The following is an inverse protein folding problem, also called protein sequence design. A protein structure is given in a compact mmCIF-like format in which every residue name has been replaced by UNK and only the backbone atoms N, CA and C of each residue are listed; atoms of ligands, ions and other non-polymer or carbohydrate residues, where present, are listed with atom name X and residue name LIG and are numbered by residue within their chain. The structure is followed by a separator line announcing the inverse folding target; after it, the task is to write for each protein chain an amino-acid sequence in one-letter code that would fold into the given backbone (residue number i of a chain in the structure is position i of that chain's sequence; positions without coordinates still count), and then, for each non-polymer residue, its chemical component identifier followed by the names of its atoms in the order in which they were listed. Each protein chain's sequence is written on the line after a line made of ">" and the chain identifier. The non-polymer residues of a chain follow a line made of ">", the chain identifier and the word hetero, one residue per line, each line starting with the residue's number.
data_IF_348303811404
#
_entry.id   IF_348303811404
#
_cell.length_a   1.000
_cell.length_b   1.000
_cell.length_c   1.000
_cell.angle_alpha   90.00
_cell.angle_beta   90.00
_cell.angle_gamma   90.00
#
_symmetry.space_group_name_H-M   'P 1'
#
loop_
_entity.id
_entity.type
_entity.pdbx_description
1 polymer ?
#
# COMPACT_ATOMS: atom_id res chain seq x y z
N UNK A 1 -7.08 21.16 -11.90
CA UNK A 1 -6.19 21.18 -11.10
C UNK A 1 -6.08 19.53 -11.40
N UNK A 2 -5.09 19.66 -12.04
CA UNK A 2 -4.43 17.69 -12.50
C UNK A 2 -3.27 17.30 -11.53
N UNK A 3 -3.87 16.37 -10.91
CA UNK A 3 -3.10 15.79 -10.04
C UNK A 3 -2.78 14.78 -11.44
N UNK A 4 -1.51 14.71 -11.92
CA UNK A 4 -1.06 13.76 -12.62
C UNK A 4 -0.56 12.60 -11.86
N UNK A 5 -1.92 11.78 -11.70
CA UNK A 5 -1.54 10.44 -10.14
C UNK A 5 -0.57 9.54 -11.53
N UNK A 6 0.61 9.25 -11.14
CA UNK A 6 0.76 8.03 -11.97
C UNK A 6 0.36 6.65 -11.29
N UNK A 7 -0.11 5.78 -12.21
CA UNK A 7 -0.83 4.85 -12.04
C UNK A 7 0.47 3.41 -12.40
N UNK A 8 0.50 2.59 -11.56
CA UNK A 8 1.35 1.31 -11.72
C UNK A 8 0.95 0.03 -11.69
N UNK A 9 0.41 -1.37 -12.69
CA UNK A 9 0.52 -2.04 -11.78
C UNK A 9 1.37 -3.05 -11.68
N UNK A 10 1.17 -3.52 -10.39
CA UNK A 10 1.95 -4.14 -9.52
C UNK A 10 1.54 -5.68 -9.36
N UNK A 11 2.98 -6.71 -9.95
CA UNK A 11 2.40 -8.05 -9.34
C UNK A 11 2.92 -8.65 -7.57
N UNK A 12 2.21 -9.14 -7.03
CA UNK A 12 2.54 -9.30 -5.35
C UNK A 12 1.94 -10.27 -5.20
N UNK A 13 2.44 -10.70 -3.72
CA UNK A 13 1.93 -11.29 -2.56
C UNK A 13 1.25 -10.80 -1.69
N UNK A 14 -0.02 -11.83 -1.34
CA UNK A 14 -1.14 -11.03 -0.34
C UNK A 14 -1.39 -12.60 0.41
N UNK A 15 -1.77 -12.35 1.56
CA UNK A 15 -2.81 -13.04 2.51
C UNK A 15 -4.07 -12.75 3.05
N UNK A 16 -4.72 -13.50 3.30
CA UNK A 16 -6.38 -13.62 4.22
C UNK A 16 -6.29 -14.19 5.12
N UNK A 17 -6.75 -13.59 6.68
CA UNK A 17 -7.46 -14.10 7.23
C UNK A 17 -8.93 -14.50 7.37
N UNK A 18 -9.57 -15.78 7.50
CA UNK A 18 -10.69 -15.62 6.91
C UNK A 18 -11.66 -15.62 8.13
N UNK A 19 -11.23 -15.34 9.72
CA UNK A 19 -11.42 -14.98 11.15
C UNK A 19 -11.68 -13.85 11.22
N UNK A 20 -10.48 -12.91 10.69
CA UNK A 20 -10.44 -11.61 11.21
C UNK A 20 -10.82 -11.01 9.86
N UNK A 21 -11.14 -11.30 8.91
CA UNK A 21 -11.38 -10.61 7.62
C UNK A 21 -10.24 -9.76 7.23
N UNK A 22 -9.12 -9.93 7.80
CA UNK A 22 -7.83 -9.02 7.51
C UNK A 22 -6.93 -9.32 6.24
N UNK A 23 -6.63 -8.65 5.33
CA UNK A 23 -5.82 -9.26 4.42
C UNK A 23 -4.33 -8.02 3.97
N UNK A 24 -3.71 -8.86 4.38
CA UNK A 24 -2.21 -8.12 3.59
C UNK A 24 -1.51 -8.07 2.57
N UNK A 25 -1.43 -7.10 1.96
CA UNK A 25 -0.25 -7.20 0.70
C UNK A 25 0.75 -6.82 0.92
N UNK A 26 2.10 -7.64 0.74
CA UNK A 26 3.38 -7.21 0.72
C UNK A 26 4.17 -6.47 -0.63
N UNK A 27 4.09 -5.52 -0.91
CA UNK A 27 4.96 -5.03 -1.85
C UNK A 27 6.37 -5.84 -2.17
N UNK A 28 6.80 -5.76 -3.12
CA UNK A 28 8.02 -6.67 -3.70
C UNK A 28 9.14 -5.65 -3.12
N UNK A 29 9.84 -5.99 -2.59
CA UNK A 29 11.44 -5.11 -2.15
C UNK A 29 12.10 -3.90 -2.93
N UNK A 30 11.72 -4.55 -4.28
CA UNK A 30 12.68 -3.81 -5.44
C UNK A 30 11.91 -2.68 -5.50
N UNK A 31 10.53 -2.86 -6.03
CA UNK A 31 9.72 -1.69 -5.77
C UNK A 31 9.59 -0.58 -5.21
N UNK A 32 9.82 -1.08 -3.90
CA UNK A 32 9.61 0.22 -2.78
C UNK A 32 11.01 0.73 -3.13
N UNK A 33 12.10 0.33 -3.27
CA UNK A 33 13.69 1.26 -3.57
C UNK A 33 13.28 2.11 -4.60
N UNK A 34 12.58 1.83 -5.88
CA UNK A 34 12.47 1.86 -7.24
C UNK A 34 11.51 3.34 -7.17
N UNK A 35 10.40 2.82 -6.32
CA UNK A 35 9.50 3.98 -6.46
C UNK A 35 9.36 5.14 -5.58
N UNK A 36 10.71 5.41 -4.57
CA UNK A 36 11.03 5.80 -3.49
C UNK A 36 12.01 7.01 -4.16
N UNK A 37 12.93 6.32 -5.41
CA UNK A 37 13.89 6.80 -5.87
C UNK A 37 13.26 8.02 -6.88
N UNK A 38 11.91 6.74 -7.44
CA UNK A 38 10.81 7.73 -8.52
C UNK A 38 10.13 9.44 -7.84
N UNK A 39 9.66 9.20 -6.55
CA UNK A 39 9.48 10.23 -5.66
C UNK A 39 10.53 11.60 -5.70
N UNK A 40 11.57 10.89 -5.41
CA UNK A 40 12.50 11.96 -5.42
C UNK A 40 12.76 12.59 -6.34
N UNK A 41 13.00 12.00 -6.87
CA UNK A 41 13.17 12.86 -8.53
C UNK A 41 11.64 13.90 -9.24
N UNK A 42 10.54 12.99 -8.96
CA UNK A 42 9.29 14.02 -9.28
C UNK A 42 9.28 15.40 -8.35
N UNK A 43 9.83 14.99 -6.93
CA UNK A 43 9.43 15.95 -5.88
C UNK A 43 10.64 16.05 -5.52
N UNK A 44 11.84 17.03 -5.38
CA UNK A 44 13.26 16.80 -5.12
C UNK A 44 13.16 17.44 -3.55
N UNK A 45 12.24 19.01 -3.38
CA UNK A 45 12.28 19.30 -1.98
C UNK A 45 11.41 18.47 -0.98
N UNK A 46 10.62 17.70 -1.72
CA UNK A 46 9.90 17.18 -0.52
C UNK A 46 10.19 15.66 0.09
N UNK A 47 10.39 16.05 1.32
CA UNK A 47 10.54 14.59 2.47
C UNK A 47 9.59 13.60 2.37
N UNK A 48 9.75 12.78 2.08
CA UNK A 48 8.91 11.74 1.71
C UNK A 48 9.06 10.52 3.00
N UNK A 49 8.15 9.99 3.69
CA UNK A 49 8.59 9.03 4.56
C UNK A 49 8.83 7.15 4.09
N UNK A 50 9.76 6.64 4.76
CA UNK A 50 9.86 5.23 4.08
C UNK A 50 8.61 4.60 3.51
N UNK A 51 8.53 4.23 2.19
CA UNK A 51 7.10 3.90 2.51
C UNK A 51 7.44 2.05 3.02
N UNK A 52 5.45 2.08 3.13
CA UNK A 52 5.34 0.77 4.36
C UNK A 52 5.95 -0.30 3.18
N UNK A 53 6.18 -1.39 3.80
CA UNK A 53 6.81 -2.91 3.14
C UNK A 53 5.41 -3.76 2.73
N UNK A 54 4.62 -3.06 3.33
CA UNK A 54 2.89 -4.06 3.24
C UNK A 54 1.71 -3.13 3.69
N UNK A 55 0.99 -3.44 2.99
CA UNK A 55 -0.57 -2.80 3.28
C UNK A 55 -1.70 -3.78 3.33
N UNK A 56 -2.43 -3.23 4.44
CA UNK A 56 -3.18 -3.98 5.61
C UNK A 56 -4.47 -3.39 5.59
N UNK A 57 -5.59 -3.54 5.29
CA UNK A 57 -7.07 -3.80 5.32
C UNK A 57 -7.50 -4.49 5.51
N UNK A 58 -9.06 -4.44 6.09
CA UNK A 58 -9.73 -4.96 6.85
C UNK A 58 -11.25 -5.52 5.68
N UNK A 59 -11.78 -6.63 5.34
CA UNK A 59 -12.88 -6.75 4.68
C UNK A 59 -13.97 -6.81 5.53
N UNK A 60 -15.34 -5.75 5.74
CA UNK A 60 -15.83 -5.78 6.42
C UNK A 60 -17.77 -6.49 6.06
N UNK A 61 -17.42 -5.73 5.06
CA UNK A 61 -18.70 -7.14 4.15
C UNK A 61 -18.21 -6.83 2.38
N UNK A 62 -19.44 -7.77 1.78
CA UNK A 62 -19.37 -7.83 0.36
C UNK A 62 -20.63 -7.60 0.16
N UNK A 63 -21.52 -6.38 -0.49
CA UNK A 63 -22.42 -6.20 -0.98
C UNK A 63 -22.80 -6.20 -2.68
N UNK A 64 -23.01 -7.02 -3.38
CA UNK A 64 -23.92 -6.41 -4.87
C UNK A 64 -22.26 -6.73 -5.64
N UNK A 65 -21.27 -7.40 -5.20
CA UNK A 65 -19.82 -7.86 -5.74
C UNK A 65 -18.89 -6.16 -5.55
N UNK A 66 -19.92 -5.37 -4.69
CA UNK A 66 -18.26 -4.48 -3.78
C UNK A 66 -17.60 -4.84 -3.01
N UNK A 67 -16.50 -4.87 -2.61
CA UNK A 67 -15.99 -5.09 -1.63
C UNK A 67 -15.94 -3.55 -0.05
N UNK A 68 -16.75 -3.74 0.81
CA UNK A 68 -16.75 -2.91 1.94
C UNK A 68 -15.42 -3.11 3.03
N UNK A 69 -14.30 -2.03 2.45
CA UNK A 69 -12.87 -2.14 3.27
C UNK A 69 -12.97 -1.26 4.50
N UNK A 70 -12.62 -1.90 5.60
CA UNK A 70 -12.15 -0.73 6.72
C UNK A 70 -10.63 -0.40 6.86
N UNK A 71 -9.85 1.00 6.39
CA UNK A 71 -8.51 1.28 6.14
C UNK A 71 -8.05 1.02 7.53
N UNK A 72 -7.27 -0.41 7.72
CA UNK A 72 -6.69 -0.38 8.96
C UNK A 72 -4.89 -0.33 9.33
N UNK A 73 -4.04 0.65 9.06
CA UNK A 73 -3.03 0.66 8.75
C UNK A 73 -2.67 2.15 9.89
N UNK A 74 -2.24 1.92 10.79
CA UNK A 74 -1.50 2.89 11.68
C UNK A 74 0.38 2.26 11.04
N UNK A 75 1.20 2.93 10.49
CA UNK A 75 2.05 2.90 10.33
C UNK A 75 2.94 2.79 12.16
N UNK A 76 3.14 1.87 12.18
CA UNK A 76 4.54 1.73 13.39
C UNK A 76 5.66 0.74 12.64
N UNK A 77 6.81 1.75 12.26
CA UNK A 77 7.80 1.61 11.71
C UNK A 77 8.64 0.37 11.74
N UNK A 78 9.27 0.10 10.51
CA UNK A 78 10.12 -0.71 10.52
C UNK A 78 11.25 -1.06 11.67
N UNK A 79 11.83 -1.65 12.47
CA UNK A 79 12.76 -1.96 13.31
C UNK A 79 13.32 -3.22 12.78
N UNK A 80 14.66 -2.44 12.42
CA UNK A 80 15.65 -3.47 12.34
C UNK A 80 16.21 -4.66 12.69
#
# INVERSE_FOLDING_TARGET
>A
MNCNGRTETLQSTWSYDENTGLVIIYYPEDYLAEYYELLKEDFPEKEFPIPPVKETFRITSMNDGKLIIDKTTPNIGYEP
#
